data_IF_173559302942
#
_entry.id   IF_173559302942
#
_cell.length_a   1.000
_cell.length_b   1.000
_cell.length_c   1.000
_cell.angle_alpha   90.00
_cell.angle_beta   90.00
_cell.angle_gamma   90.00
#
_symmetry.space_group_name_H-M   'P 1'
#
loop_
_entity.id
_entity.type
_entity.pdbx_description
1 polymer ?
#
# COMPACT_ATOMS: atom_id res chain seq x y z
N UNK A 1 -60.40 9.99 16.80
CA UNK A 1 -61.07 10.15 15.45
C UNK A 1 -60.52 11.67 14.89
N UNK A 2 -59.73 11.97 14.34
CA UNK A 2 -58.61 11.30 13.34
C UNK A 2 -58.10 12.32 12.18
N UNK A 3 -56.87 12.79 11.87
CA UNK A 3 -56.24 13.12 10.95
C UNK A 3 -56.31 14.91 10.97
N UNK A 4 -55.12 15.54 11.13
CA UNK A 4 -54.53 16.52 10.26
C UNK A 4 -53.35 16.32 9.69
N UNK A 5 -53.45 16.88 8.35
CA UNK A 5 -52.35 16.79 7.46
C UNK A 5 -51.76 18.37 7.22
N UNK A 6 -50.33 18.17 7.26
CA UNK A 6 -49.63 19.59 6.57
C UNK A 6 -49.18 19.56 5.49
N UNK A 7 -49.58 20.43 5.16
CA UNK A 7 -49.62 20.84 3.34
C UNK A 7 -47.97 20.91 3.07
N UNK A 8 -47.78 20.24 1.35
CA UNK A 8 -46.76 20.66 0.49
C UNK A 8 -46.52 21.89 -0.17
N UNK A 9 -45.80 22.14 -0.27
CA UNK A 9 -45.25 23.18 -1.92
C UNK A 9 -43.68 23.50 -1.77
N UNK A 10 -42.78 23.10 -3.08
CA UNK A 10 -42.98 23.61 -4.17
C UNK A 10 -42.24 24.92 -4.67
N UNK A 11 -40.98 24.62 -4.82
CA UNK A 11 -40.41 25.59 -5.80
C UNK A 11 -38.77 24.98 -6.42
N UNK A 12 -38.59 25.27 -7.70
CA UNK A 12 -37.97 25.12 -8.47
C UNK A 12 -36.03 25.06 -8.61
N UNK A 13 -35.54 24.66 -8.67
CA UNK A 13 -34.06 24.68 -9.29
C UNK A 13 -33.65 26.09 -10.57
N UNK A 14 -33.11 26.66 -10.41
CA UNK A 14 -31.76 26.79 -11.55
C UNK A 14 -30.60 27.78 -10.48
N UNK A 15 -29.48 27.33 -11.71
CA UNK A 15 -27.94 28.41 -11.17
C UNK A 15 -28.05 29.52 -11.84
N UNK A 16 -26.88 30.22 -11.18
CA UNK A 16 -25.93 31.07 -11.67
C UNK A 16 -24.78 31.80 -10.66
N UNK A 17 -23.66 31.19 -11.21
CA UNK A 17 -22.06 32.07 -11.04
C UNK A 17 -22.13 33.15 -9.63
N UNK A 18 -20.80 33.60 -9.05
CA UNK A 18 -20.12 34.45 -9.50
C UNK A 18 -18.90 33.99 -8.37
N UNK A 19 -17.34 33.50 -9.25
CA UNK A 19 -16.18 33.34 -7.90
C UNK A 19 -16.04 34.78 -8.34
N UNK A 20 -15.84 35.73 -7.55
CA UNK A 20 -15.02 37.11 -7.77
C UNK A 20 -13.38 36.53 -7.21
N UNK A 21 -12.39 36.70 -8.51
CA UNK A 21 -10.77 36.52 -8.56
C UNK A 21 -10.15 37.01 -8.39
N UNK A 22 -9.52 36.87 -7.38
CA UNK A 22 -8.25 37.90 -6.65
C UNK A 22 -6.90 37.21 -7.12
N UNK A 23 -6.40 37.64 -8.06
CA UNK A 23 -5.24 37.35 -8.73
C UNK A 23 -4.00 37.64 -7.31
N UNK A 24 -3.21 36.84 -7.14
CA UNK A 24 -1.91 37.06 -6.60
C UNK A 24 -0.73 35.89 -7.54
N UNK A 25 -0.18 36.94 -8.43
CA UNK A 25 1.15 36.23 -8.81
C UNK A 25 1.91 36.09 -8.20
N UNK A 26 2.31 34.72 -8.67
CA UNK A 26 3.28 34.12 -7.97
C UNK A 26 4.52 34.09 -9.01
N UNK A 27 5.60 34.51 -8.78
CA UNK A 27 6.46 34.34 -9.98
C UNK A 27 6.74 32.43 -10.01
N UNK A 28 7.09 32.30 -10.82
CA UNK A 28 7.23 31.27 -11.30
C UNK A 28 8.80 31.20 -11.08
N UNK A 29 9.29 30.90 -9.95
CA UNK A 29 10.88 30.30 -10.24
C UNK A 29 10.70 28.93 -11.37
N UNK A 30 11.49 28.79 -12.23
CA UNK A 30 11.39 27.69 -13.23
C UNK A 30 12.77 27.20 -12.50
N UNK A 31 12.24 26.47 -11.16
CA UNK A 31 13.57 25.28 -10.80
C UNK A 31 12.88 24.25 -11.33
N UNK A 32 14.32 23.79 -12.43
CA UNK A 32 14.98 22.65 -13.00
C UNK A 32 14.53 21.94 -12.37
N UNK A 33 13.36 20.60 -12.52
CA UNK A 33 12.77 19.85 -11.77
C UNK A 33 13.60 18.67 -12.21
N UNK A 34 14.80 18.22 -11.45
CA UNK A 34 15.68 17.49 -11.91
C UNK A 34 14.69 15.95 -12.30
N UNK A 35 14.57 16.02 -13.35
CA UNK A 35 14.18 14.45 -13.68
C UNK A 35 14.89 13.52 -13.52
N UNK A 36 14.65 12.69 -12.65
CA UNK A 36 15.27 11.44 -12.23
C UNK A 36 15.65 10.71 -13.72
N UNK A 37 17.03 10.38 -13.63
CA UNK A 37 17.56 9.91 -14.94
C UNK A 37 16.60 8.63 -15.41
N UNK A 38 16.44 7.81 -14.12
CA UNK A 38 15.49 6.39 -14.80
C UNK A 38 14.12 6.75 -15.43
N UNK A 39 14.04 8.03 -14.85
CA UNK A 39 12.01 8.77 -15.53
C UNK A 39 12.64 9.19 -16.99
N UNK A 40 13.64 10.07 -17.18
CA UNK A 40 13.96 10.17 -18.81
C UNK A 40 14.44 8.87 -19.57
N UNK A 41 15.20 8.28 -19.20
CA UNK A 41 15.29 6.65 -19.79
C UNK A 41 13.81 6.03 -19.99
N UNK A 42 12.85 5.87 -19.20
CA UNK A 42 12.10 5.46 -19.69
C UNK A 42 10.99 6.46 -20.32
N UNK A 43 11.16 7.55 -20.51
CA UNK A 43 10.14 8.32 -21.08
C UNK A 43 10.84 8.04 -22.72
N UNK A 44 12.29 7.88 -23.16
CA UNK A 44 13.03 8.03 -24.55
C UNK A 44 12.54 6.28 -25.01
N UNK A 45 12.66 5.13 -24.01
CA UNK A 45 12.11 4.05 -24.05
C UNK A 45 10.94 3.46 -24.80
N UNK A 46 9.88 4.31 -24.22
CA UNK A 46 8.76 4.60 -24.40
C UNK A 46 8.37 5.03 -25.83
N UNK A 47 8.43 6.14 -26.21
CA UNK A 47 8.58 7.20 -27.59
C UNK A 47 9.36 6.57 -28.73
N UNK A 48 10.95 6.04 -27.94
CA UNK A 48 11.17 5.13 -29.32
C UNK A 48 10.98 3.76 -29.46
N UNK A 49 9.67 3.41 -28.89
CA UNK A 49 9.37 1.65 -29.23
C UNK A 49 7.99 2.02 -30.79
N UNK A 50 8.60 1.04 -31.74
CA UNK A 50 7.98 0.99 -32.95
C UNK A 50 6.59 -0.35 -32.57
N UNK A 51 5.55 0.34 -32.18
CA UNK A 51 4.28 -0.64 -31.59
C UNK A 51 3.05 -0.83 -32.79
N UNK A 52 2.74 0.09 -33.78
CA UNK A 52 1.99 -0.14 -34.42
C UNK A 52 1.92 0.63 -35.90
N UNK A 53 1.47 0.32 -36.89
CA UNK A 53 1.54 1.24 -38.29
C UNK A 53 0.60 2.46 -38.17
N UNK A 54 0.05 2.58 -36.95
CA UNK A 54 -0.66 3.99 -36.19
C UNK A 54 0.34 4.55 -34.98
N UNK A 55 1.37 4.68 -35.38
CA UNK A 55 2.53 4.91 -34.27
C UNK A 55 2.41 5.56 -33.31
N UNK A 56 1.11 5.16 -32.36
CA UNK A 56 0.10 5.46 -31.64
C UNK A 56 0.43 6.57 -30.26
N UNK A 57 2.15 5.91 -29.81
CA UNK A 57 2.73 6.64 -29.16
C UNK A 57 3.27 8.06 -29.50
N UNK A 58 4.09 7.71 -30.35
CA UNK A 58 4.84 8.81 -31.33
C UNK A 58 4.33 9.82 -31.98
N UNK A 59 2.86 9.81 -32.25
CA UNK A 59 2.07 10.77 -32.45
C UNK A 59 1.70 11.41 -31.79
N UNK A 60 1.83 11.49 -30.03
CA UNK A 60 1.84 11.95 -29.00
C UNK A 60 2.55 12.03 -27.85
N UNK A 61 3.50 12.73 -28.49
CA UNK A 61 5.09 12.59 -27.54
C UNK A 61 4.60 13.52 -26.37
N UNK A 62 4.55 14.40 -26.51
CA UNK A 62 4.04 15.75 -25.23
C UNK A 62 3.09 15.09 -24.07
N UNK A 63 1.88 14.36 -24.69
CA UNK A 63 0.78 14.03 -24.08
C UNK A 63 1.72 12.05 -23.36
N UNK A 64 2.45 11.98 -23.78
CA UNK A 64 2.96 10.50 -22.82
C UNK A 64 4.20 11.21 -21.87
N UNK A 65 4.46 12.56 -22.29
CA UNK A 65 5.65 12.64 -21.28
C UNK A 65 5.12 13.12 -20.20
N UNK A 66 4.55 13.82 -20.05
CA UNK A 66 3.03 14.38 -19.40
C UNK A 66 2.80 13.12 -18.38
N UNK A 67 1.85 12.17 -18.68
CA UNK A 67 1.57 10.56 -18.01
C UNK A 67 2.71 9.93 -17.99
N UNK A 68 3.83 9.87 -18.20
CA UNK A 68 5.11 9.15 -17.52
C UNK A 68 5.49 9.92 -16.30
N UNK A 69 6.06 11.08 -16.50
CA UNK A 69 6.34 12.06 -15.43
C UNK A 69 5.16 12.12 -14.08
N UNK A 70 4.31 12.55 -14.83
CA UNK A 70 3.43 12.11 -13.47
C UNK A 70 2.94 10.67 -12.54
N UNK A 71 2.73 9.56 -13.75
CA UNK A 71 2.88 8.49 -12.87
C UNK A 71 4.48 7.85 -12.51
N UNK A 72 5.46 8.18 -12.91
CA UNK A 72 6.22 7.68 -12.57
C UNK A 72 6.57 8.00 -10.58
N UNK A 73 5.98 9.48 -10.71
CA UNK A 73 6.14 10.11 -9.05
C UNK A 73 5.36 9.47 -8.07
N UNK A 74 4.56 8.84 -8.55
CA UNK A 74 3.57 7.94 -7.74
C UNK A 74 4.61 7.00 -7.18
N UNK A 75 3.93 7.07 -5.92
CA UNK A 75 4.14 5.55 -5.03
C UNK A 75 3.80 4.21 -5.62
N UNK A 76 4.28 3.31 -5.63
CA UNK A 76 4.03 1.83 -6.59
C UNK A 76 2.54 1.51 -6.22
N UNK A 77 1.72 1.42 -4.86
CA UNK A 77 0.57 1.38 -5.26
C UNK A 77 -0.52 2.21 -5.52
N UNK A 78 -0.09 3.67 -5.67
CA UNK A 78 -0.63 4.70 -6.83
C UNK A 78 -0.72 3.71 -8.10
N UNK A 79 0.72 4.01 -8.65
CA UNK A 79 0.78 3.66 -9.69
C UNK A 79 -0.04 1.82 -10.05
N UNK A 80 0.00 1.20 -9.54
CA UNK A 80 -0.96 0.13 -9.37
C UNK A 80 -2.30 0.11 -9.22
N UNK A 81 -3.14 1.62 -8.97
CA UNK A 81 -4.19 1.62 -8.64
C UNK A 81 -4.25 2.43 -10.15
N UNK A 82 -3.26 3.22 -10.52
CA UNK A 82 -3.43 3.96 -11.93
C UNK A 82 -4.15 2.83 -12.71
N UNK A 83 -3.28 1.96 -13.29
CA UNK A 83 -2.72 0.83 -14.08
C UNK A 83 -4.56 0.28 -14.35
N UNK A 84 -4.87 -0.29 -12.71
CA UNK A 84 -6.18 -0.85 -12.71
C UNK A 84 -7.49 0.15 -13.06
N UNK A 85 -7.01 0.79 -12.45
CA UNK A 85 -8.10 1.91 -13.71
C UNK A 85 -8.28 2.21 -14.72
N UNK A 86 -6.79 2.15 -15.09
CA UNK A 86 -7.09 2.62 -16.74
C UNK A 86 -7.74 1.32 -17.74
N UNK A 87 -7.02 0.14 -16.49
CA UNK A 87 -7.64 -1.48 -17.47
C UNK A 87 -9.17 -1.48 -17.31
N UNK A 88 -9.80 -0.44 -16.22
CA UNK A 88 -11.21 -1.00 -15.49
C UNK A 88 -12.06 0.48 -17.22
N UNK A 89 -11.26 0.72 -17.50
CA UNK A 89 -12.16 1.70 -18.36
C UNK A 89 -11.82 1.66 -20.00
N UNK A 90 -10.48 0.46 -20.27
CA UNK A 90 -10.41 -0.40 -21.53
C UNK A 90 -11.65 -1.26 -21.32
N UNK A 91 -12.04 -1.93 -19.69
CA UNK A 91 -13.03 -2.94 -20.19
C UNK A 91 -14.47 -2.35 -20.42
N UNK A 92 -14.49 -0.34 -19.81
CA UNK A 92 -15.78 -0.13 -20.38
C UNK A 92 -16.08 0.24 -21.98
N UNK A 93 -14.67 0.61 -22.59
CA UNK A 93 -14.95 0.67 -23.57
C UNK A 93 -14.56 0.01 -24.67
N UNK A 94 -15.01 -2.07 -24.19
CA UNK A 94 -14.49 -2.82 -24.73
C UNK A 94 -15.98 -2.60 -26.06
N UNK A 95 -16.32 -2.52 -26.88
CA UNK A 95 -17.25 -2.74 -27.48
C UNK A 95 -17.09 -4.24 -27.78
N UNK A 96 -18.51 -4.36 -28.01
CA UNK A 96 -18.93 -5.96 -27.59
C UNK A 96 -18.39 -6.88 -29.21
N UNK A 97 -17.35 -6.49 -29.48
CA UNK A 97 -16.60 -7.10 -30.26
C UNK A 97 -16.01 -8.46 -30.27
N UNK A 98 -16.56 -9.51 -29.86
CA UNK A 98 -16.39 -11.22 -28.87
C UNK A 98 -16.28 -11.68 -30.71
N UNK A 99 -15.16 -12.25 -30.73
CA UNK A 99 -14.65 -13.42 -31.76
C UNK A 99 -15.45 -14.68 -31.68
N UNK A 100 -16.36 -15.53 -31.60
CA UNK A 100 -16.41 -17.11 -31.66
C UNK A 100 -15.58 -17.02 -32.60
N UNK A 101 -14.30 -18.22 -31.82
CA UNK A 101 -13.98 -19.65 -32.53
C UNK A 101 -14.18 -20.28 -31.88
N UNK A 102 -14.42 -21.55 -32.70
CA UNK A 102 -14.83 -23.31 -32.18
C UNK A 102 -14.79 -22.94 -30.83
N UNK A 103 -13.28 -22.85 -29.94
CA UNK A 103 -12.57 -23.26 -28.66
C UNK A 103 -12.88 -22.10 -27.90
N UNK A 104 -13.81 -20.94 -28.12
CA UNK A 104 -13.38 -19.48 -27.18
C UNK A 104 -13.72 -18.92 -27.31
N UNK A 105 -14.18 -17.69 -26.85
CA UNK A 105 -14.20 -16.32 -26.97
C UNK A 105 -13.26 -15.67 -26.63
N UNK A 106 -12.42 -14.97 -27.12
CA UNK A 106 -11.32 -13.73 -27.01
C UNK A 106 -12.44 -12.23 -27.12
N UNK A 107 -11.96 -11.70 -26.39
CA UNK A 107 -12.60 -10.52 -26.11
C UNK A 107 -11.45 -9.40 -26.19
N UNK A 108 -11.34 -8.62 -27.88
CA UNK A 108 -10.50 -7.67 -27.91
C UNK A 108 -10.46 -6.62 -27.08
N UNK A 109 -9.69 -6.30 -26.54
CA UNK A 109 -9.94 -4.94 -25.72
C UNK A 109 -9.28 -3.79 -26.41
N UNK A 110 -9.68 -2.58 -27.09
CA UNK A 110 -9.14 -1.34 -27.21
C UNK A 110 -7.99 -0.82 -25.52
N UNK A 111 -7.01 -0.21 -25.75
CA UNK A 111 -6.66 0.00 -24.36
C UNK A 111 -5.97 1.52 -24.50
N UNK A 112 -6.40 2.01 -23.46
CA UNK A 112 -6.34 3.58 -23.40
C UNK A 112 -4.92 3.87 -22.47
N UNK A 113 -4.12 4.42 -22.69
CA UNK A 113 -3.65 5.64 -21.70
C UNK A 113 -3.92 6.60 -21.69
N UNK A 114 -4.31 7.30 -20.30
CA UNK A 114 -4.08 8.47 -19.82
C UNK A 114 -3.79 9.64 -20.25
N UNK A 115 -4.11 10.49 -20.75
CA UNK A 115 -3.55 11.82 -21.44
C UNK A 115 -3.07 11.47 -23.11
N UNK A 116 -3.04 10.23 -23.21
CA UNK A 116 -2.70 9.90 -24.67
C UNK A 116 -3.72 9.68 -25.82
N UNK A 117 -4.72 8.86 -24.78
CA UNK A 117 -5.53 7.65 -25.30
C UNK A 117 -6.00 6.41 -26.06
N UNK A 118 -6.26 5.83 -26.96
CA UNK A 118 -6.23 4.47 -27.29
C UNK A 118 -4.75 4.31 -28.37
N UNK A 119 -4.33 3.37 -27.20
CA UNK A 119 -3.25 2.96 -27.68
C UNK A 119 -3.24 1.04 -28.20
N UNK A 120 -1.67 0.55 -28.97
CA UNK A 120 -1.78 -0.65 -28.99
C UNK A 120 -1.39 -1.45 -27.74
N UNK A 121 -1.49 -3.08 -27.84
CA UNK A 121 -1.54 -3.67 -26.56
C UNK A 121 0.12 -3.17 -26.18
N UNK A 122 0.86 -3.49 -27.18
CA UNK A 122 2.58 -3.29 -27.26
C UNK A 122 2.87 -1.94 -26.53
N UNK A 123 2.63 -0.90 -26.87
CA UNK A 123 2.59 0.61 -26.51
C UNK A 123 1.72 0.43 -24.79
N UNK A 124 1.15 0.07 -24.74
CA UNK A 124 -0.07 -0.02 -23.01
C UNK A 124 1.22 -1.00 -22.02
N UNK A 125 1.59 -1.67 -22.90
CA UNK A 125 2.75 -2.79 -21.99
C UNK A 125 4.30 -2.05 -21.45
N UNK A 126 4.37 -0.91 -22.57
CA UNK A 126 5.89 -0.35 -22.30
C UNK A 126 5.35 0.91 -21.56
N UNK A 127 4.04 2.01 -21.58
CA UNK A 127 3.93 2.56 -21.17
C UNK A 127 3.89 2.23 -19.62
N UNK A 128 3.07 1.32 -19.42
CA UNK A 128 3.24 1.09 -17.64
C UNK A 128 4.15 -0.05 -17.18
N UNK A 129 4.98 -0.38 -18.08
CA UNK A 129 6.00 -1.06 -17.75
C UNK A 129 5.92 -2.60 -16.77
N UNK A 130 4.85 -2.81 -17.88
CA UNK A 130 4.01 -4.28 -17.37
C UNK A 130 4.00 -5.51 -18.55
N UNK A 131 3.96 -6.73 -18.36
CA UNK A 131 4.05 -8.23 -18.65
C UNK A 131 2.53 -8.40 -19.22
N UNK A 132 2.31 -9.46 -19.78
CA UNK A 132 1.01 -9.65 -20.66
C UNK A 132 -0.04 -10.51 -18.99
N UNK A 133 1.11 -11.14 -18.27
CA UNK A 133 0.57 -11.66 -17.01
C UNK A 133 -0.16 -10.67 -16.00
N UNK A 134 0.89 -9.73 -15.56
CA UNK A 134 0.33 -8.34 -14.84
C UNK A 134 -0.78 -7.79 -15.39
N UNK A 135 -0.80 -7.41 -16.90
CA UNK A 135 -2.60 -7.02 -17.88
C UNK A 135 -3.71 -8.68 -17.62
N UNK A 136 -3.24 -9.54 -17.70
CA UNK A 136 -4.16 -10.78 -17.07
C UNK A 136 -4.89 -10.41 -15.95
N UNK A 137 -4.24 -10.51 -15.33
CA UNK A 137 -4.10 -10.31 -13.63
C UNK A 137 -5.65 -9.11 -13.42
N UNK A 138 -4.38 -8.19 -13.38
CA UNK A 138 -4.99 -6.89 -13.38
C UNK A 138 -6.64 -6.70 -13.56
N UNK A 139 -6.69 -7.57 -15.12
CA UNK A 139 -7.55 -6.89 -16.25
C UNK A 139 -9.02 -8.12 -15.05
N UNK A 140 -8.74 -9.19 -14.80
CA UNK A 140 -9.44 -10.08 -14.14
C UNK A 140 -9.83 -9.32 -12.61
N UNK A 141 -9.23 -8.67 -12.19
CA UNK A 141 -9.11 -7.75 -10.72
C UNK A 141 -10.51 -6.69 -10.73
N UNK A 142 -9.97 -6.02 -11.79
CA UNK A 142 -10.72 -5.12 -12.51
C UNK A 142 -12.25 -5.60 -12.90
N UNK A 143 -12.64 -7.05 -13.54
CA UNK A 143 -13.94 -7.49 -13.86
C UNK A 143 -14.32 -7.93 -12.16
N UNK A 144 -13.94 -8.14 -10.99
CA UNK A 144 -14.32 -8.13 -9.77
C UNK A 144 -14.92 -7.33 -9.43
N UNK A 145 -14.45 -5.68 -9.52
CA UNK A 145 -14.81 -4.60 -9.40
C UNK A 145 -13.66 -4.36 -8.35
N UNK A 146 -12.86 -4.93 -8.35
CA UNK A 146 -11.16 -4.66 -6.76
C UNK A 146 -10.34 -3.67 -7.49
N UNK A 147 -11.01 -2.07 -7.44
CA UNK A 147 -9.91 -1.21 -7.94
C UNK A 147 -9.35 -0.97 -7.27
N UNK A 148 -9.10 -1.17 -6.06
CA UNK A 148 -8.05 -0.46 -5.17
C UNK A 148 -7.32 -1.94 -4.46
N UNK A 149 -5.97 -1.40 -4.53
CA UNK A 149 -5.35 -2.66 -3.52
C UNK A 149 -5.34 -2.91 -2.31
N UNK A 150 -5.80 -4.44 -1.96
CA UNK A 150 -6.11 -4.58 -0.71
C UNK A 150 -4.63 -4.87 0.17
N UNK A 151 -4.82 -3.51 0.99
CA UNK A 151 -3.22 -3.36 1.61
C UNK A 151 -2.38 -4.35 2.52
N UNK A 152 -1.43 -4.58 1.62
CA UNK A 152 -0.86 -6.22 2.25
C UNK A 152 -0.01 -5.69 3.18
N UNK A 153 -1.07 -5.65 4.40
CA UNK A 153 -0.70 -6.15 5.84
C UNK A 153 -1.26 -7.11 5.70
N UNK A 154 -0.38 -8.17 6.44
CA UNK A 154 -0.66 -9.35 6.77
C UNK A 154 -2.30 -9.60 7.65
N UNK A 155 -2.88 -8.95 7.82
CA UNK A 155 -4.18 -8.81 7.94
C UNK A 155 -5.05 -9.92 7.09
N UNK A 156 -5.22 -10.06 6.10
CA UNK A 156 -5.46 -10.75 4.83
C UNK A 156 -5.36 -12.28 5.22
N UNK A 157 -4.33 -12.31 5.33
CA UNK A 157 -3.72 -13.89 5.68
C UNK A 157 -3.98 -14.71 6.36
N UNK A 158 -5.09 -14.91 6.91
CA UNK A 158 -6.20 -15.99 7.44
C UNK A 158 -5.24 -17.22 7.48
N UNK A 159 -4.47 -17.61 6.44
CA UNK A 159 -4.13 -18.82 6.38
C UNK A 159 -2.52 -18.84 7.33
N UNK A 160 -1.65 -17.37 7.41
CA UNK A 160 -0.82 -17.51 8.15
C UNK A 160 -1.34 -18.39 9.71
N UNK A 161 -0.74 -19.50 9.82
CA UNK A 161 -0.93 -20.62 11.19
C UNK A 161 -0.77 -19.57 12.12
N UNK A 162 -1.99 -19.60 13.25
CA UNK A 162 -2.10 -18.98 14.18
C UNK A 162 -1.00 -19.53 15.57
N UNK A 163 -0.18 -18.43 15.51
CA UNK A 163 0.62 -18.97 17.02
C UNK A 163 0.41 -19.06 18.15
N UNK A 164 0.09 -19.45 18.75
CA UNK A 164 -0.68 -19.94 20.11
C UNK A 164 -0.10 -18.35 21.58
N UNK A 165 -0.59 -17.04 21.11
CA UNK A 165 0.50 -16.59 22.23
C UNK A 165 0.29 -16.33 23.40
N UNK A 166 -0.65 -17.16 23.94
CA UNK A 166 -1.00 -17.25 25.50
C UNK A 166 0.40 -18.37 25.79
N UNK A 167 0.75 -19.52 25.49
CA UNK A 167 1.94 -19.86 25.16
C UNK A 167 2.98 -19.22 25.14
N UNK A 168 3.48 -18.40 23.99
CA UNK A 168 4.45 -17.57 23.97
C UNK A 168 4.33 -16.22 25.15
N UNK A 169 3.64 -15.80 25.49
CA UNK A 169 3.52 -14.84 26.76
C UNK A 169 3.76 -16.13 27.65
N UNK A 170 3.45 -16.83 27.90
CA UNK A 170 4.04 -17.52 29.24
C UNK A 170 5.55 -17.88 29.71
N UNK A 171 5.92 -18.43 28.39
CA UNK A 171 7.15 -18.49 28.41
C UNK A 171 8.21 -17.44 28.56
N UNK A 172 7.53 -16.38 27.38
CA UNK A 172 8.45 -14.85 27.71
C UNK A 172 8.38 -14.28 28.96
N UNK A 173 7.25 -14.19 29.52
CA UNK A 173 7.54 -14.05 31.10
C UNK A 173 8.24 -14.33 31.88
N UNK A 174 7.84 -15.93 32.02
CA UNK A 174 9.02 -16.92 33.11
C UNK A 174 10.10 -16.59 32.45
N UNK A 175 10.73 -16.57 31.33
CA UNK A 175 11.85 -16.17 31.15
C UNK A 175 12.49 -15.14 31.57
N UNK A 176 11.87 -13.90 31.66
CA UNK A 176 12.01 -12.62 32.45
C UNK A 176 12.02 -12.38 33.41
N UNK A 177 11.43 -13.60 34.48
CA UNK A 177 11.19 -13.81 36.08
C UNK A 177 12.50 -13.87 36.32
N UNK A 178 12.90 -15.01 35.49
CA UNK A 178 14.52 -15.82 35.98
C UNK A 178 15.50 -14.73 35.41
N UNK A 179 15.69 -14.52 34.34
CA UNK A 179 16.67 -13.64 34.01
C UNK A 179 16.77 -12.32 33.45
N UNK A 180 15.74 -11.72 33.67
CA UNK A 180 15.58 -10.14 33.68
C UNK A 180 15.85 -9.27 34.76
N UNK A 181 16.72 -8.00 34.77
CA UNK A 181 16.79 -6.96 35.69
C UNK A 181 15.23 -6.33 35.52
N UNK A 182 14.84 -5.72 36.57
CA UNK A 182 13.97 -4.26 36.80
C UNK A 182 15.01 -3.28 36.31
N UNK A 183 14.26 -2.41 35.09
CA UNK A 183 15.21 -1.17 35.19
C UNK A 183 14.25 -0.20 34.74
N UNK A 184 14.69 0.86 35.72
CA UNK A 184 13.32 1.91 34.88
C UNK A 184 13.99 3.04 33.65
N UNK A 185 13.11 2.82 32.85
CA UNK A 185 13.76 3.64 31.61
C UNK A 185 12.48 4.74 31.60
N UNK A 186 13.35 5.95 31.10
CA UNK A 186 12.77 7.60 31.47
C UNK A 186 12.59 7.96 29.81
N UNK A 187 11.58 8.23 29.66
CA UNK A 187 10.72 8.31 28.06
C UNK A 187 10.65 10.36 28.38
N UNK A 188 10.34 10.57 27.16
CA UNK A 188 10.71 12.03 27.08
C UNK A 188 9.91 12.01 25.71
N UNK A 189 8.71 13.14 26.27
CA UNK A 189 8.01 13.28 25.04
C UNK A 189 7.50 15.11 25.12
N UNK A 190 7.15 15.41 23.59
CA UNK A 190 6.88 16.46 24.15
C UNK A 190 5.29 16.78 23.74
N UNK A 191 4.55 17.64 24.16
CA UNK A 191 3.03 17.78 23.94
C UNK A 191 2.65 19.41 23.99
N UNK A 192 2.04 20.10 23.05
CA UNK A 192 1.60 21.14 22.99
C UNK A 192 0.86 21.49 23.85
N UNK A 193 0.64 22.03 24.73
CA UNK A 193 -0.20 22.69 25.78
C UNK A 193 -0.70 23.94 25.60
N UNK A 194 -1.89 24.29 25.44
CA UNK A 194 -1.99 26.03 25.13
C UNK A 194 -1.35 26.79 24.51
N UNK A 195 -0.99 26.02 23.16
CA UNK A 195 0.21 26.73 22.09
C UNK A 195 1.63 26.59 22.37
N UNK A 196 2.19 26.18 23.69
CA UNK A 196 2.97 26.40 23.96
C UNK A 196 3.99 24.92 23.79
N UNK A 197 5.01 24.88 23.84
CA UNK A 197 5.50 23.06 23.48
C UNK A 197 6.21 22.95 24.80
N UNK A 198 5.42 22.01 25.80
CA UNK A 198 5.79 21.30 26.85
C UNK A 198 6.65 20.16 26.81
N UNK A 199 7.72 20.01 27.66
CA UNK A 199 8.39 18.57 27.76
C UNK A 199 8.11 18.37 28.59
N UNK A 200 8.03 16.84 28.67
CA UNK A 200 7.07 15.93 29.89
C UNK A 200 8.22 14.78 29.73
N UNK A 201 8.22 14.11 31.03
CA UNK A 201 9.15 13.24 31.20
C UNK A 201 8.25 11.72 32.24
N UNK A 202 8.51 10.66 31.46
CA UNK A 202 7.79 9.50 31.91
C UNK A 202 8.38 7.98 32.32
N UNK A 203 8.50 7.69 33.64
CA UNK A 203 9.66 6.86 34.07
C UNK A 203 8.87 5.28 34.11
N UNK A 204 8.70 4.22 33.82
CA UNK A 204 8.41 3.40 33.29
C UNK A 204 9.22 2.04 33.89
N UNK A 205 8.81 1.19 34.55
CA UNK A 205 9.92 -0.18 34.22
C UNK A 205 10.05 -1.09 33.50
N UNK A 206 10.73 -1.62 32.95
CA UNK A 206 10.77 -2.68 32.15
C UNK A 206 11.81 -4.11 32.78
N UNK A 207 11.55 -4.90 31.83
CA UNK A 207 12.28 -6.00 32.38
C UNK A 207 13.58 -6.19 31.15
N UNK A 208 14.37 -5.81 31.54
CA UNK A 208 16.09 -6.55 30.41
C UNK A 208 16.63 -7.44 30.63
N UNK A 209 15.87 -8.23 29.70
CA UNK A 209 17.22 -9.15 29.84
C UNK A 209 18.55 -9.27 29.39
N UNK A 210 19.66 -9.97 29.70
CA UNK A 210 20.69 -9.53 29.24
C UNK A 210 21.21 -9.65 28.09
N UNK A 211 22.49 -9.02 27.85
CA UNK A 211 22.51 -9.10 25.98
C UNK A 211 23.30 -10.57 25.72
N UNK A 212 23.83 -11.16 26.44
CA UNK A 212 23.90 -12.75 25.66
C UNK A 212 23.02 -13.18 25.04
N UNK A 213 21.14 -12.91 25.58
CA UNK A 213 19.94 -13.37 24.75
C UNK A 213 20.31 -12.78 23.42
N UNK A 214 20.31 -13.89 22.33
CA UNK A 214 19.51 -13.96 21.15
C UNK A 214 17.88 -14.45 21.53
N UNK A 215 17.53 -13.73 20.29
CA UNK A 215 16.38 -14.01 19.37
C UNK A 215 16.04 -15.59 19.41
N UNK A 216 17.14 -15.87 18.22
CA UNK A 216 17.41 -17.59 18.04
C UNK A 216 17.80 -18.32 19.26
N UNK A 217 18.42 -17.71 20.15
CA UNK A 217 18.69 -18.63 21.40
C UNK A 217 17.30 -19.16 21.80
N UNK A 218 16.22 -17.82 22.33
CA UNK A 218 15.19 -18.28 22.78
C UNK A 218 14.10 -18.45 22.26
N UNK A 219 14.10 -18.68 20.71
CA UNK A 219 13.18 -19.31 20.13
C UNK A 219 13.37 -21.00 20.10
N UNK A 220 14.89 -21.74 19.99
CA UNK A 220 15.22 -22.34 20.18
C UNK A 220 14.98 -23.54 21.41
N UNK A 221 14.57 -22.26 22.46
CA UNK A 221 14.41 -22.87 24.03
C UNK A 221 12.70 -22.94 23.97
N UNK A 222 11.84 -22.02 23.25
CA UNK A 222 10.40 -22.08 23.08
C UNK A 222 10.77 -23.53 22.58
N UNK A 223 10.74 -24.06 21.92
CA UNK A 223 10.26 -25.10 20.91
C UNK A 223 10.50 -26.49 21.48
N UNK A 224 11.58 -26.32 22.48
CA UNK A 224 11.78 -27.50 23.19
C UNK A 224 10.91 -27.58 24.46
N UNK A 225 10.62 -26.25 25.39
CA UNK A 225 10.04 -26.37 26.24
C UNK A 225 8.36 -26.55 25.87
N UNK A 226 7.50 -25.95 24.21
CA UNK A 226 6.78 -26.51 23.99
C UNK A 226 6.50 -27.74 23.33
N UNK A 227 7.41 -28.74 23.20
CA UNK A 227 7.63 -30.00 23.00
C UNK A 227 8.00 -30.63 24.13
N UNK A 228 8.03 -30.49 25.27
CA UNK A 228 8.26 -31.09 26.44
C UNK A 228 6.83 -30.94 27.29
N UNK A 229 6.12 -29.67 27.28
CA UNK A 229 5.14 -29.51 27.74
C UNK A 229 3.85 -30.48 26.57
N UNK A 230 3.67 -31.10 26.15
CA UNK A 230 2.61 -31.78 24.72
C UNK A 230 1.76 -31.30 24.52
N UNK A 231 1.82 -29.34 24.35
CA UNK A 231 1.25 -28.62 23.46
C UNK A 231 1.58 -28.97 22.17
N UNK A 232 0.45 -29.02 21.57
CA UNK A 232 -0.09 -29.24 20.10
C UNK A 232 0.36 -28.02 19.67
N UNK A 233 1.67 -27.30 19.72
CA UNK A 233 1.96 -26.08 19.36
C UNK A 233 2.62 -26.24 17.88
N UNK A 234 2.40 -25.59 16.14
CA UNK A 234 2.80 -25.21 15.57
C UNK A 234 4.00 -24.09 15.70
N UNK A 235 5.33 -24.81 15.35
CA UNK A 235 6.54 -23.85 15.49
C UNK A 235 6.74 -22.65 14.90
N UNK A 236 6.40 -21.50 15.60
CA UNK A 236 6.26 -20.09 14.72
C UNK A 236 8.16 -19.93 13.92
N UNK A 237 7.85 -19.41 13.05
CA UNK A 237 9.32 -18.61 12.46
C UNK A 237 9.93 -17.74 13.22
N UNK A 238 11.19 -17.75 13.67
CA UNK A 238 12.21 -16.59 14.31
C UNK A 238 11.18 -15.34 14.41
N UNK A 239 10.73 -14.78 12.64
CA UNK A 239 10.62 -13.48 12.97
C UNK A 239 9.01 -13.32 13.13
N UNK A 240 8.14 -13.89 13.14
CA UNK A 240 6.87 -14.58 13.65
C UNK A 240 7.16 -14.29 15.39
N UNK A 241 8.20 -15.38 15.88
CA UNK A 241 8.23 -15.48 17.51
C UNK A 241 8.93 -13.99 18.47
N UNK A 242 9.46 -13.25 17.06
CA UNK A 242 10.32 -12.14 17.64
C UNK A 242 9.03 -10.63 17.68
N UNK A 243 8.34 -10.67 16.29
CA UNK A 243 7.27 -10.05 15.98
C UNK A 243 5.83 -10.00 16.92
N UNK A 244 5.85 -11.22 17.02
CA UNK A 244 4.49 -11.48 18.12
C UNK A 244 4.97 -11.05 19.26
N UNK A 245 6.11 -11.51 20.17
CA UNK A 245 6.64 -11.34 21.80
C UNK A 245 7.17 -9.70 21.72
N UNK A 246 7.27 -8.75 20.76
CA UNK A 246 7.43 -7.64 21.22
C UNK A 246 5.74 -6.79 20.91
N UNK A 247 5.13 -7.09 20.42
CA UNK A 247 3.86 -6.89 20.19
C UNK A 247 2.86 -7.23 21.90
N UNK A 248 3.31 -8.46 21.87
CA UNK A 248 2.53 -8.88 23.45
C UNK A 248 2.60 -8.60 24.63
N UNK A 249 4.72 -8.70 24.35
CA UNK A 249 5.16 -7.87 25.77
C UNK A 249 6.29 -6.79 25.52
N UNK A 250 5.28 -5.91 25.32
CA UNK A 250 6.25 -4.36 24.60
C UNK A 250 7.79 -3.99 26.27
N UNK A 251 7.13 -4.36 27.44
CA UNK A 251 8.27 -4.38 28.44
C UNK A 251 8.94 -5.29 28.54
N UNK A 252 9.13 -6.43 27.85
CA UNK A 252 10.80 -7.02 28.40
C UNK A 252 11.43 -6.69 27.03
N UNK A 253 12.65 -6.83 27.25
CA UNK A 253 13.65 -5.99 26.19
C UNK A 253 14.75 -7.13 26.34
N UNK A 254 15.78 -7.39 25.25
CA UNK A 254 17.10 -7.10 25.30
C UNK A 254 18.21 -6.28 25.62
N UNK A 255 18.77 -6.12 26.39
CA UNK A 255 20.06 -5.34 26.03
C UNK A 255 20.93 -5.53 25.39
N UNK A 256 21.03 -4.28 24.77
CA UNK A 256 22.35 -4.13 23.53
C UNK A 256 23.32 -4.63 24.17
N UNK A 257 23.98 -5.20 23.43
CA UNK A 257 25.40 -5.61 23.99
C UNK A 257 26.39 -4.37 23.98
N UNK A 258 26.83 -4.03 25.42
CA UNK A 258 27.55 -3.09 25.74
C UNK A 258 28.63 -1.84 25.16
N UNK A 259 27.71 -0.89 25.33
CA UNK A 259 28.88 0.23 26.06
C UNK A 259 29.45 -0.51 27.24
#
# INVERSE_FOLDING_TARGET
>A
MEHEVCTASGDDIDASASAGSSYCSAEEDDEIVEIDEAVTEHIDTVLGVTCCENDCIASHPEAVTNFLRGYMKMAKDCQRTSLVTALAMCLAFAEDNQRHRSIGVRQRYAYFVPLVGQVCRTAYKTAYNVNNDAINRYHNQAKKGDFAVPVHGNAANKHAQFVDEEALKAFFTRLASTHADCVPVRFRYQKTVDGELRRYHTTKEYQLLPSYFTWGMMHGWYIKWAKDARVRIKEPSLSSFRTVLERICPEIRIRAHGE
#
